data_IF_503858454250
#
_entry.id   IF_503858454250
#
_cell.length_a   1.000
_cell.length_b   1.000
_cell.length_c   1.000
_cell.angle_alpha   90.00
_cell.angle_beta   90.00
_cell.angle_gamma   90.00
#
_symmetry.space_group_name_H-M   'P 1'
#
loop_
_entity.id
_entity.type
_entity.pdbx_description
1 polymer ?
#
# COMPACT_ATOMS: atom_id res chain seq x y z
N UNK A 1 2.55 -12.58 23.83
CA UNK A 1 3.51 -13.17 23.34
C UNK A 1 3.02 -13.42 21.61
N UNK A 2 2.25 -14.06 21.50
CA UNK A 2 2.16 -14.77 19.90
C UNK A 2 1.45 -13.81 19.59
N UNK A 3 -0.12 -13.19 20.42
CA UNK A 3 -0.71 -12.18 19.77
C UNK A 3 -0.37 -10.68 19.87
N UNK A 4 0.78 -10.39 20.34
CA UNK A 4 1.38 -9.34 19.95
C UNK A 4 2.06 -8.96 18.84
N UNK A 5 2.63 -10.17 18.47
CA UNK A 5 3.20 -10.20 17.04
C UNK A 5 2.18 -10.65 15.83
N UNK A 6 0.86 -11.03 15.92
CA UNK A 6 -0.11 -11.14 14.81
C UNK A 6 -0.76 -9.68 14.82
N UNK A 7 -1.27 -9.02 16.15
CA UNK A 7 -1.47 -7.45 16.11
C UNK A 7 -0.35 -6.88 15.34
N UNK A 8 1.05 -6.97 15.36
CA UNK A 8 1.62 -6.18 14.80
C UNK A 8 2.08 -6.24 13.42
N UNK A 9 1.86 -7.63 13.12
CA UNK A 9 1.60 -7.91 11.53
C UNK A 9 0.14 -7.12 10.67
N UNK A 10 -0.55 -8.02 11.55
CA UNK A 10 -1.85 -6.83 11.00
C UNK A 10 -1.97 -5.55 10.87
N UNK A 11 -1.24 -4.82 11.90
CA UNK A 11 -1.45 -3.30 11.65
C UNK A 11 -0.25 -2.93 10.44
N UNK A 12 0.74 -3.75 10.38
CA UNK A 12 2.09 -3.49 9.61
C UNK A 12 0.94 -3.66 7.91
N UNK A 13 0.35 -4.73 7.50
CA UNK A 13 -0.57 -5.25 6.65
C UNK A 13 -1.66 -4.03 6.42
N UNK A 14 -2.34 -3.81 7.30
CA UNK A 14 -3.15 -1.95 7.45
C UNK A 14 -2.69 -0.85 6.77
N UNK A 15 -1.54 -0.38 7.31
CA UNK A 15 -0.46 0.38 6.92
C UNK A 15 -0.30 0.44 5.38
N UNK A 16 0.26 -0.54 5.08
CA UNK A 16 0.23 -1.26 3.76
C UNK A 16 -0.49 -0.76 2.29
N UNK A 17 -1.68 -1.62 3.18
CA UNK A 17 -2.80 -1.41 2.25
C UNK A 17 -3.16 -0.16 1.87
N UNK A 18 -2.88 1.58 2.63
CA UNK A 18 -3.27 2.55 3.07
C UNK A 18 -2.33 2.81 1.92
N UNK A 19 -0.93 2.71 1.90
CA UNK A 19 0.10 2.86 0.89
C UNK A 19 -0.61 2.58 -0.50
N UNK A 20 -0.59 1.53 -0.84
CA UNK A 20 -0.96 0.78 -1.87
C UNK A 20 -2.24 1.70 -2.67
N UNK A 21 -3.31 1.96 -1.44
CA UNK A 21 -4.48 2.60 -2.18
C UNK A 21 -4.03 4.27 -2.81
N UNK A 22 -3.10 4.90 -1.91
CA UNK A 22 -2.65 6.33 -2.03
C UNK A 22 -2.44 6.23 -3.45
N UNK A 23 -1.02 4.97 -3.92
CA UNK A 23 -0.24 4.70 -5.24
C UNK A 23 -1.10 4.70 -6.29
N UNK A 24 -2.28 3.55 -6.03
CA UNK A 24 -3.16 3.55 -7.22
C UNK A 24 -3.99 4.58 -7.64
N UNK A 25 -4.45 5.86 -6.32
CA UNK A 25 -5.21 6.50 -7.02
C UNK A 25 -4.41 7.54 -7.92
N UNK A 26 -3.49 7.91 -7.57
CA UNK A 26 -2.44 8.37 -8.22
C UNK A 26 -1.83 8.10 -9.39
N UNK A 27 -2.15 7.43 -9.67
CA UNK A 27 -1.15 6.26 -10.67
C UNK A 27 -3.07 5.97 -11.57
N UNK A 28 -4.18 6.34 -11.29
CA UNK A 28 -5.33 6.02 -12.14
C UNK A 28 -5.17 8.28 -12.67
N UNK A 29 -4.73 8.60 -11.81
CA UNK A 29 -5.05 10.40 -12.27
C UNK A 29 -3.96 10.35 -13.43
N UNK A 30 -2.76 9.61 -13.41
CA UNK A 30 -1.54 10.30 -14.24
C UNK A 30 -1.73 9.23 -15.66
N UNK A 31 -2.02 8.24 -15.30
CA UNK A 31 -2.51 7.44 -16.48
C UNK A 31 -4.54 7.46 -16.89
N UNK A 32 -4.77 7.99 -16.82
CA UNK A 32 -6.40 8.55 -16.94
C UNK A 32 -6.61 8.23 -18.68
N UNK A 33 -6.12 8.49 -19.18
CA UNK A 33 -6.06 8.45 -20.60
C UNK A 33 -5.66 7.27 -21.53
N UNK A 34 -4.96 6.56 -20.86
CA UNK A 34 -4.08 5.24 -20.66
C UNK A 34 -5.27 3.71 -21.03
N UNK A 35 -4.68 2.79 -21.54
CA UNK A 35 -5.34 1.71 -21.45
C UNK A 35 -5.31 1.27 -19.59
N UNK A 36 -4.28 1.73 -19.16
CA UNK A 36 -3.76 0.90 -17.35
C UNK A 36 -4.63 1.56 -16.61
N UNK A 37 -5.18 2.73 -16.96
CA UNK A 37 -6.87 3.12 -15.96
C UNK A 37 -7.65 2.22 -15.32
N UNK A 38 -8.28 1.37 -16.22
CA UNK A 38 -8.94 0.29 -16.36
C UNK A 38 -7.89 -0.81 -15.45
N UNK A 39 -7.03 -1.03 -15.28
CA UNK A 39 -6.02 -1.81 -14.82
C UNK A 39 -6.28 -1.66 -13.12
N UNK A 40 -5.74 -0.38 -13.25
CA UNK A 40 -5.76 0.41 -11.91
C UNK A 40 -6.62 0.27 -10.92
N UNK A 41 -8.06 0.91 -11.50
CA UNK A 41 -9.27 0.86 -11.19
C UNK A 41 -9.97 -0.59 -10.62
N UNK A 42 -9.49 -1.39 -11.31
CA UNK A 42 -9.51 -2.74 -10.82
C UNK A 42 -8.71 -3.35 -9.76
N UNK A 43 -7.71 -3.21 -9.82
CA UNK A 43 -6.94 -3.56 -8.33
C UNK A 43 -6.95 -2.87 -7.68
N UNK A 44 -7.29 -1.07 -7.11
CA UNK A 44 -7.71 -0.69 -6.23
C UNK A 44 -9.00 -1.10 -5.68
N UNK A 45 -9.97 -1.64 -6.42
CA UNK A 45 -10.92 -1.84 -5.90
C UNK A 45 -11.14 -3.64 -5.31
N UNK A 46 -9.82 -4.46 -6.07
CA UNK A 46 -9.58 -5.24 -4.83
C UNK A 46 -8.90 -5.33 -3.83
N UNK A 47 -7.93 -4.03 -3.78
CA UNK A 47 -7.16 -3.59 -2.70
C UNK A 47 -8.25 -3.11 -1.33
N UNK A 48 -9.09 -2.72 -1.97
CA UNK A 48 -9.99 -1.62 -0.41
C UNK A 48 -10.86 -2.91 -0.02
N UNK A 49 -11.60 -4.15 -1.06
CA UNK A 49 -12.12 -5.60 -0.20
C UNK A 49 -11.39 -6.03 0.33
N UNK A 50 -10.18 -6.22 0.36
CA UNK A 50 -8.84 -7.31 1.07
C UNK A 50 -9.17 -6.08 2.22
N UNK A 51 -8.66 -5.05 2.31
CA UNK A 51 -8.45 -4.29 3.68
C UNK A 51 -9.93 -4.11 4.56
N UNK A 52 -11.31 -4.50 4.27
CA UNK A 52 -12.36 -4.19 4.54
C UNK A 52 -12.06 -5.71 5.33
N UNK A 53 -12.16 -6.72 5.00
CA UNK A 53 -11.61 -7.64 5.18
C UNK A 53 -10.70 -8.05 6.29
N UNK A 54 -9.54 -7.28 6.31
CA UNK A 54 -8.28 -7.18 7.16
C UNK A 54 -9.13 -6.59 8.46
N UNK A 55 -9.65 -5.82 8.46
CA UNK A 55 -9.82 -4.71 9.59
C UNK A 55 -11.43 -5.64 10.11
N UNK A 56 -12.05 -6.57 9.47
CA UNK A 56 -13.46 -7.68 10.04
C UNK A 56 -12.01 -8.50 10.93
N UNK A 57 -11.77 -8.95 10.83
CA UNK A 57 -11.05 -9.82 10.76
C UNK A 57 -10.15 -9.18 12.07
N UNK A 58 -9.20 -8.06 12.30
CA UNK A 58 -8.98 -7.14 13.31
C UNK A 58 -9.99 -7.18 14.61
N UNK A 59 -10.99 -6.72 14.14
CA UNK A 59 -12.09 -6.75 14.81
C UNK A 59 -12.66 -7.83 15.45
N UNK A 60 -13.10 -9.02 14.69
CA UNK A 60 -12.97 -10.50 15.39
C UNK A 60 -11.92 -11.08 16.42
N UNK A 61 -10.46 -10.47 16.08
CA UNK A 61 -9.34 -10.54 16.99
C UNK A 61 -9.26 -10.04 18.34
N UNK A 62 -10.19 -9.21 18.33
CA UNK A 62 -10.14 -7.99 18.85
C UNK A 62 -8.64 -7.28 19.30
N UNK A 63 -8.42 -6.90 18.05
CA UNK A 63 -7.13 -6.45 17.79
C UNK A 63 -6.85 -4.63 17.57
N UNK A 64 -6.58 -4.17 18.40
CA UNK A 64 -6.77 -2.48 18.12
C UNK A 64 -6.27 -2.21 16.75
N UNK A 65 -6.60 -1.49 15.71
CA UNK A 65 -5.73 -0.51 14.99
C UNK A 65 -4.86 0.71 15.26
N UNK A 66 -3.68 0.38 15.42
CA UNK A 66 -2.45 1.14 15.72
C UNK A 66 -2.35 2.27 14.88
N UNK A 67 -3.72 3.62 14.61
CA UNK A 67 -2.94 4.65 15.01
C UNK A 67 -1.72 5.38 15.07
N UNK A 68 -1.05 4.83 15.30
CA UNK A 68 0.28 5.41 15.68
C UNK A 68 1.40 6.09 13.95
N UNK A 69 1.28 7.38 14.42
CA UNK A 69 1.88 8.72 13.72
C UNK A 69 3.50 7.94 13.06
N UNK A 70 3.85 6.88 13.79
CA UNK A 70 5.02 6.19 12.42
C UNK A 70 4.68 5.65 11.46
N UNK A 71 3.79 5.21 11.47
CA UNK A 71 3.30 4.50 9.95
C UNK A 71 2.45 5.70 8.98
N UNK A 72 2.02 6.56 9.72
CA UNK A 72 1.82 7.60 8.45
C UNK A 72 3.24 8.62 7.98
N UNK A 73 4.43 9.10 8.74
CA UNK A 73 4.97 9.28 8.65
C UNK A 73 6.53 8.37 7.65
N UNK A 74 6.33 7.26 7.93
CA UNK A 74 7.25 6.22 7.18
C UNK A 74 6.48 6.19 5.29
N UNK A 75 5.25 6.10 5.59
CA UNK A 75 4.32 5.62 4.75
C UNK A 75 4.67 7.20 3.72
N UNK A 76 4.20 8.49 4.12
CA UNK A 76 4.45 9.67 3.37
C UNK A 76 5.86 10.04 3.21
N UNK A 77 7.00 9.56 3.41
CA UNK A 77 8.18 9.39 3.20
C UNK A 77 8.75 8.57 1.79
N UNK A 78 7.76 7.08 1.84
CA UNK A 78 8.14 5.86 0.75
C UNK A 78 7.07 6.68 -0.35
N UNK A 79 6.27 7.30 -0.33
CA UNK A 79 5.13 7.56 -1.02
C UNK A 79 5.84 8.86 -1.68
N UNK A 80 6.52 9.85 -1.39
CA UNK A 80 6.86 10.87 -2.11
C UNK A 80 8.39 10.54 -2.57
N UNK A 81 8.91 9.21 -1.80
CA UNK A 81 9.64 8.67 -3.36
C UNK A 81 9.50 7.73 -4.76
N UNK A 82 8.25 7.61 -4.02
CA UNK A 82 7.65 6.56 -5.37
C UNK A 82 6.81 7.32 -6.18
N UNK A 83 6.32 8.58 -5.51
CA UNK A 83 5.70 10.00 -6.61
C UNK A 83 6.90 10.69 -7.62
N UNK A 84 7.93 10.78 -6.87
CA UNK A 84 8.96 11.53 -7.79
C UNK A 84 9.66 10.62 -8.77
N UNK A 85 9.45 9.44 -8.48
CA UNK A 85 10.19 8.30 -9.42
C UNK A 85 9.31 8.45 -10.74
N UNK A 86 7.82 8.29 -10.43
CA UNK A 86 6.74 8.40 -11.24
C UNK A 86 6.27 9.35 -12.31
N UNK A 87 6.54 10.36 -11.61
CA UNK A 87 6.44 11.89 -11.85
C UNK A 87 7.83 12.38 -12.85
N UNK A 88 8.93 11.58 -13.14
CA UNK A 88 10.41 11.37 -13.88
C UNK A 88 9.52 10.86 -16.12
N UNK A 89 9.34 12.07 -16.66
CA UNK A 89 9.08 11.60 -18.03
C UNK A 89 10.14 10.49 -18.89
N UNK A 90 11.30 10.60 -18.14
CA UNK A 90 12.35 9.42 -18.71
C UNK A 90 11.85 8.31 -17.80
N UNK A 91 11.07 7.83 -16.40
CA UNK A 91 10.54 6.72 -16.13
C UNK A 91 10.20 5.71 -16.80
N UNK A 92 10.45 4.54 -17.67
CA UNK A 92 10.33 3.96 -18.33
C UNK A 92 9.47 2.64 -17.60
N UNK A 93 9.48 1.55 -18.60
CA UNK A 93 8.20 0.40 -17.85
C UNK A 93 9.10 0.29 -16.47
N UNK A 94 10.08 0.10 -16.57
CA UNK A 94 11.04 -0.80 -15.44
C UNK A 94 10.48 -0.01 -14.18
N UNK A 95 10.68 1.36 -14.07
CA UNK A 95 10.09 2.12 -12.83
C UNK A 95 8.93 2.00 -11.96
N UNK A 96 7.72 1.71 -13.10
CA UNK A 96 6.69 1.09 -12.78
C UNK A 96 6.28 0.29 -11.95
N UNK A 97 7.22 -1.29 -13.03
CA UNK A 97 7.13 -2.22 -12.51
C UNK A 97 7.94 -2.52 -11.06
N UNK A 98 8.76 -1.40 -10.87
CA UNK A 98 9.62 -1.42 -9.49
C UNK A 98 8.55 -0.72 -8.19
N UNK A 99 8.12 -0.04 -9.12
CA UNK A 99 7.07 0.68 -8.19
C UNK A 99 5.76 -0.41 -7.32
N UNK A 100 5.61 -0.78 -8.39
CA UNK A 100 4.67 -2.04 -7.98
C UNK A 100 4.95 -3.10 -7.50
N UNK A 101 6.16 -3.89 -7.79
CA UNK A 101 6.63 -4.79 -6.36
C UNK A 101 6.99 -3.79 -5.30
N UNK A 102 7.65 -2.78 -5.26
CA UNK A 102 7.29 -2.18 -3.67
C UNK A 102 6.12 -1.88 -3.21
N UNK A 103 5.30 -2.10 -3.90
CA UNK A 103 3.59 -1.97 -3.54
C UNK A 103 3.02 -3.42 -2.70
N UNK A 104 3.54 -4.24 -3.67
CA UNK A 104 3.14 -5.46 -3.32
C UNK A 104 4.25 -6.26 -2.51
N UNK A 105 5.15 -5.56 -1.71
CA UNK A 105 6.19 -5.96 -0.78
C UNK A 105 5.61 -5.85 0.63
N UNK A 106 4.80 -4.32 0.43
CA UNK A 106 4.70 -3.06 1.65
C UNK A 106 2.80 -4.43 1.80
N UNK A 107 2.40 -4.57 1.31
CA UNK A 107 1.37 -5.31 1.53
C UNK A 107 1.44 -6.41 2.10
N UNK A 108 2.66 -7.40 2.08
CA UNK A 108 3.00 -8.51 2.76
C UNK A 108 2.78 -8.08 3.86
N UNK A 109 3.05 -7.08 4.23
CA UNK A 109 3.68 -6.90 5.62
C UNK A 109 5.12 -7.07 5.93
N UNK A 110 5.65 -7.45 5.18
CA UNK A 110 7.09 -7.76 5.24
C UNK A 110 8.48 -6.63 5.16
N UNK A 111 7.76 -5.71 5.86
CA UNK A 111 9.05 -4.30 5.89
C UNK A 111 9.40 -4.45 7.32
N UNK A 112 9.97 -5.15 7.65
CA UNK A 112 11.70 -4.58 8.79
C UNK A 112 13.17 -5.51 7.87
N UNK A 113 13.93 -4.35 8.20
CA UNK A 113 15.19 -4.22 7.13
C UNK A 113 16.26 -5.03 7.67
N UNK A 114 16.59 -5.18 6.95
CA UNK A 114 18.42 -5.81 6.44
C UNK A 114 18.95 -5.20 5.40
#
# INVERSE_FOLDING_TARGET
MADEHVATYLNDHLAGSVVALELLDHLEETYSDSSLSDFFRKLRADIVADRDELERLMEVLHISQSRTRKASAWVAEKMTELKLGIDDPQAGPLLLFASLERCHWGLRGNVRCG
#
